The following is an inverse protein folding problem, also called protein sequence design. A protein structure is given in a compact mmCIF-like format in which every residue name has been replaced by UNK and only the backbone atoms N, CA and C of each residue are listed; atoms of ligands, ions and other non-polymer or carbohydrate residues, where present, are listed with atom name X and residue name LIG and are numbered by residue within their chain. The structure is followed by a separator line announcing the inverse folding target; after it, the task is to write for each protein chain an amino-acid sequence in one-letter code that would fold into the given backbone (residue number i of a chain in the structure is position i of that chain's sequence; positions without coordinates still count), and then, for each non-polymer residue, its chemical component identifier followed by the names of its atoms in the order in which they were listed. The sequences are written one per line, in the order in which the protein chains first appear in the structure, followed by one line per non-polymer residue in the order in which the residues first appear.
data_IF_336911941906
#
_entry.id   IF_336911941906
#
_cell.length_a   1.000
_cell.length_b   1.000
_cell.length_c   1.000
_cell.angle_alpha   90.00
_cell.angle_beta   90.00
_cell.angle_gamma   90.00
#
_symmetry.space_group_name_H-M   'P 1'
#
loop_
_entity.id
_entity.type
_entity.pdbx_description
1 polymer ?
#
# COMPACT_ATOMS: atom_id res chain seq x y z
N UNK A 1 -38.59 -29.22 54.10
CA UNK A 1 -39.74 -28.82 54.76
C UNK A 1 -39.46 -27.92 55.73
N UNK A 2 -40.68 -27.23 55.94
CA UNK A 2 -40.89 -26.06 56.55
C UNK A 2 -40.19 -24.59 57.24
N UNK A 3 -39.95 -23.91 56.50
CA UNK A 3 -41.29 -22.74 57.09
C UNK A 3 -41.11 -22.00 57.78
N UNK A 4 -40.70 -20.69 57.86
CA UNK A 4 -41.43 -19.38 58.48
C UNK A 4 -40.29 -18.05 58.57
N UNK A 5 -40.29 -16.89 58.23
CA UNK A 5 -41.16 -15.72 58.50
C UNK A 5 -39.82 -15.09 59.56
N UNK A 6 -39.78 -13.65 58.54
CA UNK A 6 -40.02 -12.52 58.87
C UNK A 6 -39.34 -11.31 59.05
N UNK A 7 -39.56 -10.09 57.79
CA UNK A 7 -40.17 -8.89 58.87
C UNK A 7 -39.50 -7.78 57.26
N UNK A 8 -40.67 -7.60 57.46
CA UNK A 8 -40.78 -6.64 56.13
C UNK A 8 -40.41 -4.76 56.55
N UNK A 9 -39.69 -4.06 55.71
CA UNK A 9 -39.64 -2.37 56.34
C UNK A 9 -39.63 -2.00 54.76
N UNK A 10 -40.43 -1.12 54.24
CA UNK A 10 -40.58 -0.14 53.34
C UNK A 10 -39.90 1.36 53.64
N UNK A 11 -39.32 1.76 52.74
CA UNK A 11 -38.86 3.48 53.47
C UNK A 11 -38.73 4.07 51.70
N UNK A 12 -40.30 4.55 51.11
CA UNK A 12 -40.94 6.01 50.40
C UNK A 12 -39.81 6.94 51.01
N UNK A 13 -39.29 7.73 50.10
CA UNK A 13 -39.21 8.67 49.53
C UNK A 13 -39.09 9.65 48.46
N UNK A 14 -40.35 9.73 48.53
CA UNK A 14 -41.12 10.62 46.95
C UNK A 14 -41.02 12.35 46.96
N UNK A 15 -40.75 12.85 46.24
CA UNK A 15 -41.04 14.64 46.27
C UNK A 15 -39.11 15.62 46.25
N UNK A 16 -38.66 16.17 45.32
CA UNK A 16 -39.82 17.28 45.03
C UNK A 16 -39.81 17.41 43.57
N UNK A 17 -40.78 17.64 42.72
CA UNK A 17 -39.98 18.44 41.67
C UNK A 17 -41.07 19.67 41.96
N UNK A 18 -39.83 20.51 41.52
CA UNK A 18 -40.22 22.38 41.48
C UNK A 18 -39.80 23.06 40.13
N UNK A 19 -40.78 23.71 39.45
CA UNK A 19 -40.54 24.28 38.49
C UNK A 19 -39.81 25.35 38.63
N UNK A 20 -39.71 25.81 36.97
CA UNK A 20 -38.84 27.02 36.64
C UNK A 20 -39.62 27.52 35.42
N UNK A 21 -40.63 28.28 35.05
CA UNK A 21 -41.24 28.84 34.23
C UNK A 21 -40.25 29.57 32.62
N UNK A 22 -40.98 29.32 32.28
CA UNK A 22 -40.99 30.52 31.02
C UNK A 22 -41.02 31.73 30.75
N UNK A 23 -40.01 32.17 29.58
CA UNK A 23 -40.16 33.10 29.57
C UNK A 23 -39.80 33.84 27.96
N UNK A 24 -40.41 33.83 27.38
CA UNK A 24 -40.61 34.93 25.61
C UNK A 24 -40.40 36.42 26.59
N UNK A 25 -40.03 37.18 25.62
CA UNK A 25 -39.03 37.51 24.36
C UNK A 25 -38.84 39.15 24.96
N UNK A 26 -37.44 39.49 24.27
CA UNK A 26 -36.95 40.77 23.48
C UNK A 26 -35.52 41.10 23.53
N UNK A 27 -35.03 41.61 22.72
CA UNK A 27 -33.78 40.88 22.03
C UNK A 27 -32.30 41.96 22.49
N UNK A 28 -31.18 41.41 22.75
CA UNK A 28 -30.15 41.83 22.85
C UNK A 28 -29.08 41.37 21.49
N UNK A 29 -29.27 42.41 20.85
CA UNK A 29 -27.86 42.16 19.63
C UNK A 29 -26.20 42.22 19.95
N UNK A 30 -25.80 41.14 20.46
CA UNK A 30 -24.46 41.56 20.10
C UNK A 30 -23.77 40.35 18.89
N UNK A 31 -22.72 40.57 18.54
CA UNK A 31 -21.91 39.52 17.16
C UNK A 31 -21.43 38.34 18.08
N UNK A 32 -21.97 37.27 17.31
CA UNK A 32 -21.40 35.81 17.37
C UNK A 32 -20.68 35.40 16.28
N UNK A 33 -19.50 35.72 15.76
CA UNK A 33 -19.07 35.61 15.06
C UNK A 33 -19.57 34.25 14.15
N UNK A 34 -19.73 34.06 13.24
CA UNK A 34 -20.57 33.23 12.18
C UNK A 34 -18.75 32.57 11.89
N UNK A 35 -18.33 31.64 12.38
CA UNK A 35 -17.20 30.61 12.12
C UNK A 35 -17.73 30.04 10.80
N UNK A 36 -16.84 31.19 9.79
CA UNK A 36 -17.58 30.69 8.11
C UNK A 36 -16.75 29.23 8.36
N UNK A 37 -17.43 28.57 7.90
CA UNK A 37 -17.23 26.95 7.15
C UNK A 37 -16.86 27.56 5.55
N UNK A 38 -15.53 27.73 6.00
CA UNK A 38 -14.78 27.99 4.49
C UNK A 38 -15.18 26.36 3.78
N UNK A 39 -16.26 26.20 3.37
CA UNK A 39 -16.34 25.28 2.41
C UNK A 39 -16.97 25.94 1.10
N UNK A 40 -15.89 26.33 0.15
CA UNK A 40 -16.29 26.77 -0.90
C UNK A 40 -14.84 26.29 -1.81
N UNK A 41 -14.00 25.29 -2.03
CA UNK A 41 -13.30 25.40 -2.83
C UNK A 41 -13.52 24.61 -3.98
N UNK A 42 -14.76 25.60 -4.72
CA UNK A 42 -15.50 25.89 -5.94
C UNK A 42 -14.44 26.01 -7.32
N UNK A 43 -13.39 24.98 -6.88
CA UNK A 43 -12.25 24.49 -8.10
C UNK A 43 -12.89 23.09 -8.85
N UNK A 44 -13.72 22.95 -9.59
CA UNK A 44 -14.03 21.41 -10.24
C UNK A 44 -12.60 21.18 -11.07
N UNK A 45 -11.29 22.12 -10.91
CA UNK A 45 -10.39 21.39 -11.32
C UNK A 45 -9.18 20.51 -10.40
N UNK A 46 -8.87 19.42 -10.64
CA UNK A 46 -8.28 18.48 -10.07
C UNK A 46 -6.94 18.52 -11.20
N UNK A 47 -6.03 17.95 -10.01
CA UNK A 47 -4.43 17.40 -10.80
C UNK A 47 -4.04 15.95 -10.38
N UNK A 48 -3.48 15.70 -11.20
CA UNK A 48 -3.14 14.22 -11.17
C UNK A 48 -1.47 13.89 -11.71
N UNK A 49 -0.80 13.05 -10.66
CA UNK A 49 0.72 12.68 -11.39
C UNK A 49 0.50 11.90 -12.45
N UNK A 50 -0.41 11.63 -13.31
CA UNK A 50 -1.04 10.86 -14.40
C UNK A 50 -1.07 11.58 -15.82
N UNK A 51 -1.24 12.71 -15.27
CA UNK A 51 -1.69 14.00 -16.43
C UNK A 51 -1.55 15.41 -15.79
N UNK A 52 0.13 15.56 -16.06
CA UNK A 52 0.90 17.07 -14.86
C UNK A 52 0.33 18.44 -15.54
N UNK A 53 0.04 18.27 -16.87
CA UNK A 53 -0.69 19.49 -17.60
C UNK A 53 -1.88 19.62 -18.14
N UNK A 54 -3.23 18.82 -17.47
CA UNK A 54 -4.31 18.36 -17.96
C UNK A 54 -4.73 19.18 -16.71
N UNK A 55 -5.55 20.37 -16.78
CA UNK A 55 -7.04 20.13 -15.75
C UNK A 55 -8.00 18.93 -15.73
N UNK A 56 -8.22 18.17 -14.66
CA UNK A 56 -8.89 17.00 -14.69
C UNK A 56 -10.68 17.80 -13.76
N UNK A 57 -11.66 16.74 -14.42
CA UNK A 57 -12.83 17.28 -14.09
C UNK A 57 -13.31 16.12 -13.25
N UNK A 58 -14.01 16.43 -11.99
CA UNK A 58 -15.03 15.23 -11.07
C UNK A 58 -15.73 14.57 -12.12
N UNK A 59 -15.44 12.94 -12.04
CA UNK A 59 -16.35 12.64 -12.53
C UNK A 59 -15.95 11.91 -14.46
N UNK A 60 -15.24 12.93 -15.14
CA UNK A 60 -15.08 12.48 -15.95
C UNK A 60 -13.88 11.01 -16.03
N UNK A 61 -14.06 10.44 -17.59
CA UNK A 61 -13.27 9.18 -17.49
C UNK A 61 -12.09 9.42 -18.17
N UNK A 62 -10.88 9.17 -17.89
CA UNK A 62 -9.25 9.33 -18.80
C UNK A 62 -8.77 7.98 -18.55
N UNK A 63 -8.04 8.26 -19.65
CA UNK A 63 -7.51 6.89 -20.44
C UNK A 63 -5.74 7.19 -20.28
N UNK A 64 -5.16 6.38 -19.88
CA UNK A 64 -3.78 6.50 -19.38
C UNK A 64 -2.81 4.90 -19.72
N UNK A 65 -1.59 5.35 -20.64
CA UNK A 65 -0.75 3.82 -20.53
C UNK A 65 0.19 4.21 -19.34
N UNK A 66 0.20 3.26 -18.01
CA UNK A 66 1.37 2.84 -17.26
C UNK A 66 1.59 1.65 -17.27
N UNK A 67 2.63 1.27 -15.63
CA UNK A 67 3.48 0.56 -15.70
C UNK A 67 2.60 -0.09 -14.43
N UNK A 68 2.25 -1.33 -14.37
CA UNK A 68 1.51 -1.95 -12.96
C UNK A 68 3.15 -1.90 -11.90
N UNK A 69 2.50 -1.48 -10.33
CA UNK A 69 3.21 -2.04 -9.61
C UNK A 69 3.13 -3.17 -8.62
N UNK A 70 1.99 -2.70 -8.06
CA UNK A 70 1.37 -4.07 -7.16
C UNK A 70 -0.35 -3.47 -6.61
N UNK A 71 -0.84 -4.81 -5.85
CA UNK A 71 -1.88 -3.98 -5.51
C UNK A 71 -1.43 -4.25 -3.61
N UNK A 72 -2.12 -2.79 -3.13
CA UNK A 72 -2.02 -2.88 -2.04
C UNK A 72 -3.02 -2.52 -1.12
N UNK A 73 -3.29 -3.42 -0.09
CA UNK A 73 -4.60 -3.56 0.82
C UNK A 73 -4.25 -4.06 2.16
N UNK A 74 -3.07 -2.69 2.52
CA UNK A 74 -2.77 -2.64 3.83
C UNK A 74 -3.11 -1.37 4.67
N UNK A 75 -4.54 -0.73 4.31
CA UNK A 75 -5.30 0.21 5.02
C UNK A 75 -6.97 -0.02 4.45
N UNK A 76 -7.78 1.02 4.77
CA UNK A 76 -8.99 1.15 4.80
C UNK A 76 -9.41 1.12 3.01
N UNK A 77 -8.98 1.45 2.18
CA UNK A 77 -9.15 1.23 0.61
C UNK A 77 -8.03 0.67 -0.18
N UNK A 78 -8.41 -0.01 -1.34
CA UNK A 78 -7.75 -0.87 -1.78
C UNK A 78 -7.14 -0.15 -2.83
N UNK A 79 -6.29 -0.22 -3.00
CA UNK A 79 -4.97 0.65 -4.13
C UNK A 79 -4.80 -0.53 -5.21
N UNK A 80 -4.71 0.13 -6.65
CA UNK A 80 -4.08 0.09 -7.67
C UNK A 80 -2.87 0.76 -8.13
N UNK A 81 -1.42 0.22 -7.48
CA UNK A 81 -0.23 0.97 -7.43
C UNK A 81 0.10 0.94 -9.20
N UNK A 82 0.54 2.44 -9.54
CA UNK A 82 0.98 1.99 -11.17
C UNK A 82 2.50 3.05 -11.33
N UNK A 83 3.26 2.99 -12.21
CA UNK A 83 4.10 3.99 -12.46
C UNK A 83 3.70 4.61 -13.78
N UNK A 84 3.83 5.98 -14.30
CA UNK A 84 3.62 6.84 -15.02
C UNK A 84 4.56 7.81 -15.39
N UNK A 85 5.51 7.53 -16.02
CA UNK A 85 7.25 8.20 -15.91
C UNK A 85 8.07 8.29 -15.00
N UNK A 86 8.42 8.48 -13.89
CA UNK A 86 9.02 8.65 -12.88
C UNK A 86 7.73 8.45 -12.11
N UNK A 87 6.81 8.69 -11.27
CA UNK A 87 6.09 9.13 -10.64
C UNK A 87 5.31 8.08 -10.27
N UNK A 88 4.78 7.48 -9.06
CA UNK A 88 4.07 6.21 -9.06
C UNK A 88 2.77 6.90 -7.76
N UNK A 89 1.45 6.15 -8.51
CA UNK A 89 0.58 7.00 -8.23
C UNK A 89 -0.62 5.87 -8.33
N UNK A 90 -1.65 5.70 -7.21
CA UNK A 90 -2.12 4.57 -6.30
C UNK A 90 -3.30 5.05 -6.67
N UNK A 91 -4.66 4.28 -7.53
CA UNK A 91 -5.68 4.72 -7.77
C UNK A 91 -6.81 3.36 -6.91
N UNK A 92 -8.04 3.94 -6.16
CA UNK A 92 -8.84 3.00 -5.36
C UNK A 92 -9.34 2.62 -6.60
N UNK A 93 -9.49 1.30 -6.19
CA UNK A 93 -10.11 -0.07 -7.25
C UNK A 93 -10.93 -1.00 -6.25
N UNK A 94 -12.16 -1.24 -7.24
CA UNK A 94 -13.53 -1.77 -6.34
C UNK A 94 -13.83 -2.79 -6.63
N UNK A 95 -12.80 -3.34 -7.71
CA UNK A 95 -13.15 -4.79 -8.69
C UNK A 95 -11.92 -5.65 -8.25
N UNK A 96 -12.77 -7.12 -8.48
CA UNK A 96 -11.93 -7.93 -7.71
C UNK A 96 -10.37 -8.25 -8.74
N UNK A 97 -9.64 -8.71 -7.79
CA UNK A 97 -8.20 -8.60 -7.78
C UNK A 97 -7.35 -9.69 -9.40
N UNK A 98 -7.56 -8.84 -10.43
CA UNK A 98 -7.14 -10.00 -11.74
C UNK A 98 -5.62 -10.08 -11.71
N UNK A 99 -5.41 -11.45 -11.78
CA UNK A 99 -3.73 -11.87 -12.19
C UNK A 99 -2.58 -10.88 -12.97
N UNK A 100 -2.57 -9.11 -12.35
CA UNK A 100 -1.50 -9.06 -13.21
C UNK A 100 0.21 -8.81 -12.50
N UNK A 101 1.09 -8.98 -13.89
CA UNK A 101 2.21 -9.05 -14.14
C UNK A 101 2.82 -7.58 -13.29
N UNK A 102 3.62 -7.31 -12.19
CA UNK A 102 4.50 -6.21 -11.80
C UNK A 102 5.38 -5.54 -13.01
N UNK A 103 5.38 -4.52 -13.74
CA UNK A 103 5.88 -4.22 -14.93
C UNK A 103 4.84 -4.34 -16.18
N UNK A 104 3.98 -4.94 -15.93
CA UNK A 104 3.44 -5.23 -17.02
C UNK A 104 3.02 -3.78 -17.94
N UNK A 105 2.90 -3.35 -18.85
CA UNK A 105 2.42 -2.29 -19.80
C UNK A 105 0.71 -2.60 -19.91
N UNK A 106 0.17 -0.98 -19.15
CA UNK A 106 -1.43 -1.50 -19.03
C UNK A 106 -1.95 -0.14 -19.68
N UNK A 107 -2.77 -0.17 -20.46
CA UNK A 107 -3.81 0.98 -20.76
C UNK A 107 -4.80 0.85 -19.46
N UNK A 108 -5.03 1.81 -18.99
CA UNK A 108 -5.90 2.53 -17.90
C UNK A 108 -7.60 3.23 -18.21
N UNK A 109 -8.40 3.08 -17.58
CA UNK A 109 -9.51 4.10 -17.12
C UNK A 109 -9.76 4.80 -16.21
N UNK A 110 -9.52 5.68 -15.81
CA UNK A 110 -9.66 6.22 -14.67
C UNK A 110 -10.42 7.25 -14.46
N UNK A 111 -10.68 8.12 -13.09
CA UNK A 111 -11.41 9.63 -13.01
C UNK A 111 -11.28 9.44 -11.70
N UNK A 112 -11.52 11.58 -11.35
CA UNK A 112 -11.59 11.46 -10.22
C UNK A 112 -12.78 11.73 -9.83
N UNK A 113 -12.65 11.26 -8.45
CA UNK A 113 -13.90 10.82 -7.82
C UNK A 113 -13.85 11.30 -6.33
N UNK A 114 -15.09 11.14 -5.50
CA UNK A 114 -15.33 11.93 -4.27
C UNK A 114 -14.49 10.46 -3.07
N UNK A 115 -13.65 10.77 -2.40
CA UNK A 115 -13.89 10.24 -1.41
C UNK A 115 -14.24 10.53 0.19
N UNK A 116 -14.82 9.34 1.27
CA UNK A 116 -15.12 9.34 2.42
C UNK A 116 -14.33 8.88 3.35
N UNK A 117 -13.30 9.37 3.95
CA UNK A 117 -12.50 9.12 4.50
C UNK A 117 -12.88 8.05 5.78
N UNK A 118 -12.46 6.50 6.23
CA UNK A 118 -12.94 5.94 6.91
C UNK A 118 -12.76 6.74 8.41
N UNK A 119 -13.97 6.79 9.37
CA UNK A 119 -13.92 7.29 10.61
C UNK A 119 -14.03 9.06 10.67
N UNK A 120 -14.18 9.53 9.29
CA UNK A 120 -14.53 11.21 9.33
C UNK A 120 -15.65 10.99 7.61
N UNK A 121 -17.17 10.81 8.54
CA UNK A 121 -18.13 10.85 7.11
C UNK A 121 -17.91 12.35 6.63
N UNK A 122 -18.43 13.71 7.50
CA UNK A 122 -17.98 14.49 7.30
C UNK A 122 -17.06 15.24 6.17
N UNK A 123 -15.68 14.64 6.08
CA UNK A 123 -14.65 15.32 5.45
C UNK A 123 -14.99 14.80 3.59
N UNK A 124 -14.74 15.51 3.18
CA UNK A 124 -14.98 15.29 1.61
C UNK A 124 -13.42 15.38 1.07
N UNK A 125 -13.01 14.47 0.40
CA UNK A 125 -11.78 14.42 -0.33
C UNK A 125 -12.13 14.13 -1.66
N UNK A 126 -10.87 14.24 -2.83
CA UNK A 126 -11.25 13.63 -4.10
C UNK A 126 -9.78 13.19 -4.92
N UNK A 127 -10.11 12.27 -5.24
CA UNK A 127 -9.07 10.97 -5.57
C UNK A 127 -9.27 9.93 -7.01
N UNK A 128 -8.09 9.70 -7.30
CA UNK A 128 -7.79 8.78 -8.43
C UNK A 128 -8.84 7.70 -8.22
N UNK A 129 -9.83 7.01 -9.22
CA UNK A 129 -10.92 5.96 -8.99
C UNK A 129 -10.22 4.86 -10.85
N UNK A 130 -9.31 3.78 -9.83
CA UNK A 130 -9.87 3.13 -11.18
C UNK A 130 -10.93 2.68 -11.85
N UNK A 131 -11.16 2.55 -13.38
CA UNK A 131 -12.51 2.21 -13.75
C UNK A 131 -12.16 0.77 -14.06
N UNK A 132 -11.00 0.63 -15.00
CA UNK A 132 -11.10 -0.79 -15.88
C UNK A 132 -9.48 -0.74 -16.29
N UNK A 133 -8.95 -1.54 -16.58
CA UNK A 133 -7.62 -1.97 -17.47
C UNK A 133 -7.42 -2.90 -18.19
N UNK A 134 -7.05 -2.49 -19.40
CA UNK A 134 -6.51 -3.75 -20.30
C UNK A 134 -4.71 -4.27 -20.48
N UNK A 135 -4.70 -5.17 -20.16
CA UNK A 135 -2.93 -5.45 -20.80
C UNK A 135 -2.61 -5.56 -21.78
N UNK A 136 -1.52 -4.23 -22.14
CA UNK A 136 -1.34 -3.98 -23.67
C UNK A 136 -0.46 -5.18 -24.33
N UNK A 137 -0.48 -5.36 -25.56
CA UNK A 137 0.58 -7.00 -25.83
C UNK A 137 1.73 -6.47 -25.42
N UNK A 138 3.17 -7.13 -24.66
CA UNK A 138 4.71 -7.24 -24.72
C UNK A 138 5.06 -6.89 -25.79
N UNK A 139 5.33 -6.00 -26.19
CA UNK A 139 6.34 -6.45 -27.34
C UNK A 139 7.68 -7.89 -26.65
N UNK A 140 7.89 -8.54 -27.59
CA UNK A 140 9.41 -9.36 -27.05
C UNK A 140 10.56 -8.88 -26.87
N UNK A 141 10.71 -8.07 -26.49
CA UNK A 141 11.59 -7.41 -25.62
C UNK A 141 12.17 -8.82 -24.63
N UNK A 142 13.18 -9.75 -25.02
CA UNK A 142 13.75 -10.24 -24.01
C UNK A 142 14.30 -8.93 -22.94
N UNK A 143 14.18 -9.41 -21.41
CA UNK A 143 14.76 -8.58 -20.03
C UNK A 143 16.19 -8.88 -20.32
N UNK A 144 17.07 -7.87 -20.63
CA UNK A 144 18.47 -7.48 -20.61
C UNK A 144 18.99 -7.63 -19.26
N UNK A 145 19.35 -8.63 -19.08
CA UNK A 145 19.99 -8.36 -17.28
C UNK A 145 21.38 -7.98 -17.06
N UNK A 146 22.60 -7.98 -18.65
CA UNK A 146 23.56 -7.86 -18.70
C UNK A 146 24.31 -6.90 -17.63
N UNK A 147 23.45 -5.92 -17.13
CA UNK A 147 23.46 -4.88 -16.28
C UNK A 147 23.59 -5.23 -14.92
N UNK A 148 22.88 -6.60 -14.36
CA UNK A 148 22.94 -6.90 -13.20
C UNK A 148 23.42 -7.91 -12.87
N UNK A 149 24.51 -8.79 -14.03
CA UNK A 149 25.68 -9.86 -13.68
C UNK A 149 26.80 -9.84 -12.67
N UNK A 150 27.10 -8.44 -12.67
CA UNK A 150 28.21 -7.84 -12.28
C UNK A 150 27.61 -7.53 -10.18
N UNK A 151 26.52 -7.09 -9.97
CA UNK A 151 25.68 -6.54 -8.79
C UNK A 151 26.04 -7.18 -7.38
N UNK A 152 26.17 -6.99 -6.62
CA UNK A 152 26.40 -6.99 -5.24
C UNK A 152 25.73 -6.70 -3.92
N UNK A 153 25.07 -7.55 -3.01
CA UNK A 153 24.99 -6.55 -1.78
C UNK A 153 25.60 -7.25 -0.48
N UNK A 154 25.73 -6.36 0.21
CA UNK A 154 25.97 -7.16 1.60
C UNK A 154 25.11 -7.46 2.60
N UNK A 155 24.92 -8.55 3.40
CA UNK A 155 23.68 -8.48 4.83
C UNK A 155 24.52 -8.75 6.02
N UNK A 156 24.29 -7.61 6.76
CA UNK A 156 24.96 -7.95 8.09
C UNK A 156 24.44 -9.22 8.88
N UNK A 157 25.19 -10.14 9.32
CA UNK A 157 24.29 -11.40 10.15
C UNK A 157 24.39 -10.74 11.51
N UNK A 158 25.35 -9.61 11.83
CA UNK A 158 25.37 -9.26 13.79
C UNK A 158 26.75 -8.83 13.90
N UNK A 159 27.01 -8.96 15.09
CA UNK A 159 28.48 -8.46 15.19
C UNK A 159 29.79 -9.45 14.24
N UNK A 160 30.63 -8.22 14.26
CA UNK A 160 31.83 -9.25 13.14
C UNK A 160 30.98 -9.62 11.92
N UNK A 161 29.75 -10.10 11.85
CA UNK A 161 29.16 -11.37 10.76
C UNK A 161 28.48 -10.16 9.39
N UNK A 162 29.02 -10.92 8.09
CA UNK A 162 28.56 -10.24 6.70
C UNK A 162 28.63 -11.18 5.65
N UNK A 163 27.78 -11.24 5.22
CA UNK A 163 27.25 -11.78 3.99
C UNK A 163 27.57 -11.48 2.51
N UNK A 164 28.25 -11.44 1.74
CA UNK A 164 27.86 -10.36 0.56
C UNK A 164 27.59 -11.79 -0.70
N UNK A 165 25.99 -11.07 -1.23
CA UNK A 165 25.30 -11.71 -1.82
C UNK A 165 26.41 -10.96 -3.25
N UNK A 166 26.74 -12.04 -4.44
CA UNK A 166 27.43 -11.74 -5.98
C UNK A 166 26.62 -12.30 -6.66
N UNK A 167 26.24 -12.15 -7.77
CA UNK A 167 24.70 -12.22 -8.62
C UNK A 167 25.80 -13.46 -9.58
N UNK A 168 25.58 -14.31 -9.39
CA UNK A 168 26.20 -15.50 -10.29
C UNK A 168 25.62 -16.33 -11.41
N UNK A 169 24.25 -16.32 -11.42
CA UNK A 169 23.05 -16.58 -12.33
C UNK A 169 21.55 -15.56 -12.19
N UNK A 170 21.21 -15.30 -13.65
CA UNK A 170 19.52 -15.20 -13.67
C UNK A 170 19.01 -15.61 -14.40
N UNK A 171 18.36 -16.67 -14.33
CA UNK A 171 17.44 -17.32 -15.23
C UNK A 171 15.59 -16.94 -15.38
N UNK A 172 15.17 -16.37 -16.06
CA UNK A 172 14.02 -16.26 -16.25
C UNK A 172 12.72 -17.61 -16.24
N UNK A 173 12.03 -17.81 -15.58
CA UNK A 173 10.99 -18.84 -15.83
C UNK A 173 10.21 -18.77 -16.66
N UNK A 174 9.43 -17.75 -15.88
CA UNK A 174 8.34 -17.24 -17.08
C UNK A 174 8.03 -15.56 -16.70
N UNK A 175 6.95 -15.14 -17.29
CA UNK A 175 6.55 -13.74 -17.28
C UNK A 175 6.55 -12.77 -15.42
N UNK A 176 6.07 -13.56 -15.12
CA UNK A 176 6.01 -13.38 -13.20
C UNK A 176 7.34 -13.92 -12.05
N UNK A 177 7.75 -14.79 -12.98
CA UNK A 177 8.80 -15.29 -12.21
C UNK A 177 10.25 -15.68 -12.63
N UNK A 178 11.64 -14.61 -11.78
CA UNK A 178 12.94 -14.65 -12.19
C UNK A 178 13.29 -15.89 -11.47
N UNK A 179 14.38 -16.41 -11.11
CA UNK A 179 15.53 -17.38 -10.55
C UNK A 179 16.52 -16.87 -10.15
N UNK A 180 17.23 -16.25 -9.09
CA UNK A 180 18.68 -15.79 -9.08
C UNK A 180 19.32 -16.71 -8.26
N UNK A 181 20.66 -16.98 -8.44
CA UNK A 181 21.66 -17.70 -8.19
C UNK A 181 23.05 -16.65 -7.28
N UNK A 182 22.78 -16.30 -6.43
CA UNK A 182 24.02 -15.76 -5.85
C UNK A 182 24.83 -17.04 -5.14
N UNK A 183 26.00 -16.56 -5.42
CA UNK A 183 27.51 -17.09 -4.69
C UNK A 183 27.38 -15.98 -3.58
N UNK A 184 27.46 -16.82 -2.26
CA UNK A 184 27.50 -15.78 -1.23
C UNK A 184 28.60 -16.39 -0.44
N UNK A 185 29.76 -14.78 -0.17
CA UNK A 185 30.73 -14.87 0.75
C UNK A 185 30.52 -14.49 2.13
N UNK A 186 30.78 -15.33 3.09
CA UNK A 186 30.36 -15.24 4.18
C UNK A 186 31.95 -14.74 5.13
N UNK A 187 31.48 -13.52 5.67
CA UNK A 187 32.68 -12.80 6.70
C UNK A 187 32.48 -12.86 8.00
N UNK A 188 33.82 -13.41 8.65
CA UNK A 188 33.45 -13.10 10.79
C UNK A 188 34.87 -12.58 11.17
N UNK A 189 34.62 -11.48 11.59
CA UNK A 189 35.83 -10.46 11.87
C UNK A 189 36.63 -9.83 11.25
N UNK A 190 35.88 -9.73 9.72
CA UNK A 190 36.54 -9.35 8.45
C UNK A 190 36.86 -10.38 7.65
N UNK A 191 37.48 -12.05 8.23
CA UNK A 191 37.81 -12.99 7.59
C UNK A 191 36.72 -13.34 6.76
N UNK A 192 37.18 -13.81 5.37
CA UNK A 192 36.65 -14.57 4.37
C UNK A 192 36.32 -16.20 4.85
N UNK A 193 35.51 -16.70 5.36
CA UNK A 193 34.97 -17.99 6.42
C UNK A 193 34.52 -19.36 5.57
N UNK A 194 33.66 -19.04 4.29
CA UNK A 194 32.97 -19.45 3.63
C UNK A 194 32.72 -19.04 2.55
N UNK A 195 32.51 -19.67 0.97
CA UNK A 195 31.58 -19.39 0.42
C UNK A 195 30.89 -20.72 -0.42
N UNK A 196 29.80 -20.24 -0.55
CA UNK A 196 28.60 -21.26 -0.94
C UNK A 196 27.15 -20.57 -1.80
N UNK A 197 26.81 -21.51 -2.96
CA UNK A 197 25.34 -21.06 -3.69
C UNK A 197 24.30 -20.73 -3.00
N UNK A 198 23.18 -19.59 -3.06
CA UNK A 198 22.23 -19.37 -2.76
C UNK A 198 21.10 -19.23 -3.93
N UNK A 199 19.92 -20.13 -3.76
CA UNK A 199 18.89 -19.36 -5.07
C UNK A 199 17.67 -19.50 -4.53
N UNK A 200 17.25 -17.85 -5.19
CA UNK A 200 16.08 -17.30 -4.55
C UNK A 200 15.15 -17.41 -6.24
N UNK A 201 14.07 -17.37 -5.96
CA UNK A 201 12.67 -16.99 -6.74
C UNK A 201 12.09 -16.10 -6.52
N UNK A 202 12.21 -14.86 -7.16
CA UNK A 202 11.56 -13.89 -6.94
C UNK A 202 10.38 -14.19 -8.25
N UNK A 203 9.56 -13.40 -7.62
CA UNK A 203 7.82 -13.37 -7.94
C UNK A 203 6.82 -12.72 -7.98
N UNK A 204 6.42 -11.71 -9.05
CA UNK A 204 6.07 -10.68 -9.32
C UNK A 204 4.45 -10.97 -10.01
N UNK A 205 3.90 -11.71 -8.96
CA UNK A 205 2.41 -11.81 -9.25
C UNK A 205 1.79 -11.06 -8.44
N UNK A 206 0.55 -11.18 -8.07
CA UNK A 206 -0.64 -10.65 -7.21
C UNK A 206 0.48 -10.05 -6.05
N UNK A 207 0.71 -10.84 -5.65
CA UNK A 207 2.07 -10.98 -4.13
C UNK A 207 3.36 -10.82 -4.52
N UNK A 208 3.75 -9.89 -4.70
CA UNK A 208 5.55 -9.86 -4.87
C UNK A 208 6.25 -10.75 -3.74
N UNK A 209 6.64 -11.65 -3.82
CA UNK A 209 7.51 -12.78 -2.98
C UNK A 209 8.74 -12.88 -3.73
N UNK A 210 9.83 -13.49 -2.54
CA UNK A 210 11.11 -13.90 -2.46
C UNK A 210 11.34 -14.91 -1.67
N UNK A 211 11.48 -15.78 -2.69
CA UNK A 211 11.15 -17.04 -1.65
C UNK A 211 12.67 -18.03 -1.93
N UNK A 212 13.58 -18.43 -0.64
CA UNK A 212 14.75 -19.23 -0.81
C UNK A 212 14.20 -20.64 -1.44
N UNK A 213 15.00 -21.12 -2.28
CA UNK A 213 14.98 -22.22 -2.82
C UNK A 213 15.22 -24.02 -2.37
N UNK A 214 16.93 -23.63 -1.40
CA UNK A 214 16.83 -24.91 -0.46
C UNK A 214 15.23 -24.82 0.71
N UNK A 215 15.51 -23.98 1.90
CA UNK A 215 14.69 -24.05 2.57
C UNK A 215 12.79 -23.45 2.42
N UNK A 216 12.63 -23.11 1.25
CA UNK A 216 11.29 -23.48 0.74
C UNK A 216 10.87 -22.22 1.32
N UNK A 217 11.04 -21.05 2.24
CA UNK A 217 10.96 -20.01 2.76
C UNK A 217 10.78 -19.02 1.79
N UNK A 218 9.93 -17.95 2.44
CA UNK A 218 10.17 -16.74 2.09
C UNK A 218 11.07 -15.94 2.97
N UNK A 219 11.60 -15.04 2.05
CA UNK A 219 12.55 -14.03 2.61
C UNK A 219 12.51 -13.27 4.28
N UNK A 220 10.57 -13.29 3.99
CA UNK A 220 10.20 -12.15 5.23
C UNK A 220 10.64 -12.71 6.61
N UNK A 221 10.40 -14.71 6.84
CA UNK A 221 10.86 -15.53 7.63
C UNK A 221 12.06 -15.39 8.33
N UNK A 222 13.19 -15.40 6.97
CA UNK A 222 14.40 -15.78 7.45
C UNK A 222 15.17 -14.64 7.87
N UNK A 223 14.93 -13.53 7.46
CA UNK A 223 15.69 -12.30 7.30
C UNK A 223 15.31 -10.95 8.04
N UNK A 224 16.25 -10.19 8.45
CA UNK A 224 15.51 -9.00 9.39
C UNK A 224 15.23 -8.31 8.18
N UNK A 225 14.57 -6.85 8.65
CA UNK A 225 14.44 -6.19 7.88
C UNK A 225 14.99 -5.38 6.54
N UNK A 226 16.20 -4.87 7.46
CA UNK A 226 17.40 -4.15 6.53
C UNK A 226 18.05 -5.42 5.46
N UNK A 227 18.04 -6.66 5.67
CA UNK A 227 18.50 -7.65 4.63
C UNK A 227 17.21 -8.09 3.80
N UNK A 228 15.96 -8.19 3.69
CA UNK A 228 14.82 -8.21 3.23
C UNK A 228 14.85 -6.74 2.63
N UNK A 229 14.89 -5.57 2.88
CA UNK A 229 15.05 -4.43 2.25
C UNK A 229 15.89 -4.17 0.78
N UNK A 230 16.98 -5.04 1.43
CA UNK A 230 18.81 -5.28 0.31
C UNK A 230 17.87 -6.26 -0.79
N UNK A 231 16.95 -7.51 -0.32
CA UNK A 231 16.80 -8.45 -1.68
C UNK A 231 15.91 -7.80 -2.47
N UNK A 232 14.87 -7.10 -1.90
CA UNK A 232 13.53 -6.31 -2.56
C UNK A 232 13.78 -5.14 -3.65
N UNK A 233 15.25 -3.97 -3.38
CA UNK A 233 15.79 -2.99 -3.88
C UNK A 233 16.51 -4.17 -5.33
N UNK A 234 16.93 -5.36 -5.04
CA UNK A 234 17.60 -6.17 -6.41
C UNK A 234 16.62 -6.58 -7.23
N UNK A 235 15.16 -7.10 -6.19
CA UNK A 235 14.52 -7.21 -6.95
C UNK A 235 13.62 -6.33 -7.54
N UNK A 236 13.47 -4.86 -7.66
CA UNK A 236 13.19 -4.15 -8.58
C UNK A 236 13.50 -3.74 -9.47
N UNK A 237 14.92 -4.54 -9.87
CA UNK A 237 16.01 -4.05 -10.77
C UNK A 237 15.55 -5.24 -11.91
N UNK A 238 15.26 -6.64 -11.42
CA UNK A 238 14.89 -7.76 -12.20
C UNK A 238 13.52 -6.96 -12.99
N UNK A 239 13.13 -5.81 -12.75
CA UNK A 239 12.04 -5.61 -13.68
C UNK A 239 12.02 -4.14 -14.57
N UNK A 240 12.93 -3.38 -14.47
CA UNK A 240 13.15 -2.29 -15.34
C UNK A 240 14.09 -2.74 -15.94
#
# INVERSE_FOLDING_TARGET
MNKLTFFLIISFLIFSLQSCKKKENEPINENSIQKKSELKKDSTTFKSLLRLNEKLELGEIYTDTVKFVKFDDNGDDWYFVVKKNNDTVSLIYNTDDPKIIRGAELEIQWKMDSLRPAGDPEYLDFTEYLISWKKLKSKNSERDFSKLKNQSFVLSCGTGCAMTHNVKEIRPINEASIKVTFEVDMYVDGELTETFDETYLFNYGNKNTIKNMKTNENIEKIFTESAQRSFKEFGAKLME
#
